data_IF_369764290640
#
_entry.id   IF_369764290640
#
_cell.length_a   1.000
_cell.length_b   1.000
_cell.length_c   1.000
_cell.angle_alpha   90.00
_cell.angle_beta   90.00
_cell.angle_gamma   90.00
#
_symmetry.space_group_name_H-M   'P 1'
#
loop_
_entity.id
_entity.type
_entity.pdbx_description
1 polymer ?
#
# COMPACT_ATOMS: atom_id res chain seq x y z
N UNK A 1 0.72 -8.12 -20.26
CA UNK A 1 2.08 -8.22 -21.17
C UNK A 1 1.74 -7.91 -22.71
N UNK A 2 0.68 -8.19 -23.38
CA UNK A 2 0.95 -8.33 -24.86
C UNK A 2 0.16 -7.00 -25.23
N UNK A 3 -0.21 -5.93 -24.47
CA UNK A 3 -0.63 -4.69 -25.28
C UNK A 3 0.69 -3.89 -25.14
N UNK A 4 2.25 -4.47 -24.90
CA UNK A 4 2.66 -3.52 -25.07
C UNK A 4 3.79 -3.94 -25.73
N UNK A 5 4.04 -5.10 -26.57
CA UNK A 5 4.48 -5.77 -27.65
C UNK A 5 3.92 -5.37 -28.43
N UNK A 6 2.39 -4.96 -28.81
CA UNK A 6 1.77 -4.42 -29.55
C UNK A 6 2.17 -3.01 -29.90
N UNK A 7 2.18 -2.06 -29.00
CA UNK A 7 3.17 -0.91 -29.20
C UNK A 7 4.12 -0.75 -29.47
N UNK A 8 4.99 -1.57 -29.35
CA UNK A 8 6.74 -1.54 -30.09
C UNK A 8 6.40 -2.14 -31.65
N UNK A 9 5.52 -3.19 -31.96
CA UNK A 9 5.27 -3.21 -33.41
C UNK A 9 4.83 -2.48 -34.29
N UNK A 10 3.86 -1.20 -33.46
CA UNK A 10 2.89 -0.34 -34.60
C UNK A 10 4.16 1.36 -34.58
N UNK A 11 4.99 1.01 -33.57
CA UNK A 11 5.91 2.35 -33.54
C UNK A 11 6.84 1.85 -34.43
N UNK A 12 7.15 0.98 -35.45
CA UNK A 12 8.09 0.61 -36.32
C UNK A 12 9.33 0.67 -35.53
N UNK A 13 9.88 0.38 -34.43
CA UNK A 13 11.14 0.40 -33.91
C UNK A 13 11.76 -1.18 -33.85
N UNK A 14 11.65 -1.96 -34.92
CA UNK A 14 12.60 -3.41 -35.22
C UNK A 14 12.14 -2.82 -37.06
N UNK A 15 13.68 -2.61 -37.09
CA UNK A 15 14.40 -2.49 -38.40
C UNK A 15 14.75 -3.85 -38.95
N UNK A 16 13.89 -4.89 -39.48
CA UNK A 16 14.87 -6.11 -39.97
C UNK A 16 16.10 -5.65 -41.28
N UNK A 17 16.99 -5.73 -40.79
CA UNK A 17 18.34 -5.37 -41.91
C UNK A 17 19.02 -6.65 -42.32
N UNK A 18 17.75 -6.85 -43.34
CA UNK A 18 18.56 -7.92 -44.44
C UNK A 18 20.14 -7.67 -44.88
N UNK A 19 20.93 -8.01 -44.32
CA UNK A 19 22.06 -7.93 -44.86
C UNK A 19 22.65 -8.33 -46.06
N UNK A 20 22.28 -7.52 -47.20
CA UNK A 20 22.60 -7.84 -49.00
C UNK A 20 24.17 -8.16 -48.78
N UNK A 21 24.58 -9.25 -49.14
CA UNK A 21 25.42 -10.03 -49.85
C UNK A 21 25.80 -9.66 -50.98
N UNK A 22 27.04 -8.52 -50.63
CA UNK A 22 28.03 -7.95 -51.52
C UNK A 22 28.26 -8.57 -52.48
N UNK A 23 28.49 -8.66 -53.66
CA UNK A 23 28.97 -9.26 -55.11
C UNK A 23 30.15 -8.03 -55.01
N UNK A 24 31.45 -9.71 -55.22
CA UNK A 24 32.38 -8.69 -55.15
C UNK A 24 33.52 -8.14 -56.63
N UNK A 25 32.84 -6.39 -56.56
CA UNK A 25 33.31 -5.88 -57.67
C UNK A 25 34.57 -6.23 -58.01
N UNK A 26 34.82 -6.42 -59.05
CA UNK A 26 36.27 -6.34 -60.13
C UNK A 26 37.00 -4.68 -59.47
N UNK A 27 38.30 -5.11 -59.33
CA UNK A 27 39.29 -3.84 -59.01
C UNK A 27 39.41 -2.54 -60.30
N UNK A 28 38.68 -1.80 -60.31
CA UNK A 28 39.66 -1.07 -61.00
C UNK A 28 40.84 -0.19 -60.69
N UNK A 29 41.50 0.24 -61.79
CA UNK A 29 42.79 0.33 -61.85
C UNK A 29 42.55 1.31 -61.31
N UNK A 30 43.53 2.15 -60.28
CA UNK A 30 43.25 3.55 -60.01
C UNK A 30 44.74 4.41 -60.20
N UNK A 31 43.92 5.38 -61.27
CA UNK A 31 44.59 6.00 -61.96
C UNK A 31 44.62 7.59 -60.91
N UNK A 32 46.05 7.90 -60.45
CA UNK A 32 46.57 8.27 -59.69
C UNK A 32 46.65 9.85 -60.15
N UNK A 33 45.33 10.64 -60.09
CA UNK A 33 45.33 12.01 -60.43
C UNK A 33 44.50 12.32 -58.61
N UNK A 34 45.06 12.39 -57.94
CA UNK A 34 44.59 12.91 -56.34
C UNK A 34 43.79 14.12 -56.54
N UNK A 35 42.44 14.07 -56.32
CA UNK A 35 41.62 15.41 -56.96
C UNK A 35 41.72 15.89 -55.49
N UNK A 36 42.94 16.86 -55.10
CA UNK A 36 42.61 17.36 -53.35
C UNK A 36 41.12 18.00 -53.74
N UNK A 37 40.31 18.09 -53.24
CA UNK A 37 38.39 18.33 -52.96
C UNK A 37 38.83 19.26 -51.22
N UNK A 38 39.11 20.41 -51.71
CA UNK A 38 39.00 21.46 -50.67
C UNK A 38 37.29 21.25 -50.06
N UNK A 39 36.98 20.32 -49.27
CA UNK A 39 35.80 20.40 -48.85
C UNK A 39 35.72 21.37 -47.86
N UNK A 40 34.93 22.76 -47.63
CA UNK A 40 34.87 23.33 -46.23
C UNK A 40 33.55 22.54 -46.12
N UNK A 41 33.28 21.95 -44.70
CA UNK A 41 32.32 21.72 -43.81
C UNK A 41 31.48 23.04 -43.48
N UNK A 42 30.66 23.20 -43.64
CA UNK A 42 29.93 24.46 -43.60
C UNK A 42 29.64 23.89 -41.32
N UNK A 43 30.83 24.59 -40.64
CA UNK A 43 29.65 23.88 -39.48
C UNK A 43 28.32 24.57 -38.88
N UNK A 44 27.23 23.80 -38.69
CA UNK A 44 26.04 23.72 -38.55
C UNK A 44 26.54 24.11 -36.64
N UNK A 45 25.25 24.96 -36.23
CA UNK A 45 25.58 24.77 -34.55
C UNK A 45 24.55 24.00 -34.24
N UNK A 46 24.87 23.05 -33.17
CA UNK A 46 23.92 22.22 -33.12
C UNK A 46 23.05 22.65 -32.00
N UNK A 47 21.83 22.45 -32.33
CA UNK A 47 20.87 23.06 -31.72
C UNK A 47 21.17 22.29 -29.94
N UNK A 48 20.56 23.12 -29.40
CA UNK A 48 20.58 23.34 -27.81
C UNK A 48 19.40 22.77 -27.47
N UNK A 49 19.79 21.00 -27.27
CA UNK A 49 18.94 19.77 -27.10
C UNK A 49 17.92 19.67 -25.70
N UNK A 50 18.70 20.36 -24.67
CA UNK A 50 18.63 20.72 -23.55
C UNK A 50 17.09 21.11 -22.97
N UNK A 51 16.52 22.28 -24.12
CA UNK A 51 15.50 22.97 -24.07
C UNK A 51 14.24 22.09 -24.44
N UNK A 52 14.58 21.14 -25.35
CA UNK A 52 13.62 20.31 -26.08
C UNK A 52 13.20 19.07 -25.02
N UNK A 53 14.27 18.99 -24.37
CA UNK A 53 14.25 17.89 -23.44
C UNK A 53 13.51 18.15 -21.59
N UNK A 54 13.75 19.33 -21.49
CA UNK A 54 12.80 20.35 -20.58
C UNK A 54 11.68 20.30 -20.78
N UNK A 55 11.14 20.55 -21.71
CA UNK A 55 9.40 20.73 -22.44
C UNK A 55 8.76 19.25 -22.57
N UNK A 56 9.50 18.65 -22.41
CA UNK A 56 9.14 17.15 -22.79
C UNK A 56 9.07 16.31 -21.49
N UNK A 57 9.70 16.66 -20.71
CA UNK A 57 9.78 16.57 -18.90
C UNK A 57 8.55 16.60 -18.71
N UNK A 58 8.54 18.38 -18.57
CA UNK A 58 7.36 18.93 -18.21
C UNK A 58 5.89 18.78 -18.40
N UNK A 59 6.04 18.13 -20.03
CA UNK A 59 4.83 17.47 -20.42
C UNK A 59 4.60 15.89 -19.76
N UNK A 60 5.46 15.35 -19.71
CA UNK A 60 4.99 14.04 -18.94
C UNK A 60 4.58 14.24 -17.70
N UNK A 61 5.12 15.13 -16.94
CA UNK A 61 4.44 15.27 -15.45
C UNK A 61 3.33 15.61 -15.27
N UNK A 62 2.43 16.47 -16.49
CA UNK A 62 1.16 16.99 -16.24
C UNK A 62 0.48 15.77 -16.94
N UNK A 63 0.84 15.14 -17.93
CA UNK A 63 0.01 14.31 -18.44
C UNK A 63 -0.11 12.84 -17.56
N UNK A 64 1.06 12.73 -16.23
CA UNK A 64 0.85 12.04 -15.03
C UNK A 64 0.01 12.39 -14.26
N UNK A 65 -0.30 13.59 -13.88
CA UNK A 65 -0.73 14.31 -12.78
C UNK A 65 -2.49 14.15 -13.17
N UNK A 66 -2.69 14.62 -14.17
CA UNK A 66 -3.96 14.72 -15.10
C UNK A 66 -4.42 13.52 -14.84
N UNK A 67 -4.16 11.97 -15.49
CA UNK A 67 -4.07 10.71 -15.50
C UNK A 67 -4.80 10.40 -13.85
N UNK A 68 -3.95 10.77 -12.80
CA UNK A 68 -3.65 10.30 -11.89
C UNK A 68 -5.21 11.33 -11.12
N UNK A 69 -5.31 12.26 -11.56
CA UNK A 69 -6.40 13.49 -10.95
C UNK A 69 -7.94 12.39 -11.89
N UNK A 70 -8.28 11.94 -12.64
CA UNK A 70 -9.42 11.04 -13.17
C UNK A 70 -9.20 10.20 -12.35
N UNK A 71 -8.50 9.37 -11.98
CA UNK A 71 -8.02 7.99 -11.35
C UNK A 71 -8.52 7.85 -10.25
N UNK A 72 -8.10 8.80 -8.95
CA UNK A 72 -7.94 8.37 -7.97
C UNK A 72 -9.64 8.29 -7.19
N UNK A 73 -10.58 9.26 -7.75
CA UNK A 73 -11.97 8.96 -7.17
C UNK A 73 -11.98 7.94 -7.84
N UNK A 74 -12.39 7.05 -8.39
CA UNK A 74 -12.57 5.47 -9.18
C UNK A 74 -11.73 4.87 -7.60
N UNK A 75 -10.62 4.73 -7.95
CA UNK A 75 -9.92 4.01 -6.94
C UNK A 75 -10.34 4.51 -5.32
N UNK A 76 -10.37 5.65 -5.07
CA UNK A 76 -11.09 5.72 -3.60
C UNK A 76 -12.16 5.04 -3.80
N UNK A 77 -13.36 5.01 -4.65
CA UNK A 77 -14.52 4.79 -4.53
C UNK A 77 -14.66 2.96 -4.27
N UNK A 78 -13.86 2.20 -5.19
CA UNK A 78 -13.20 0.88 -5.22
C UNK A 78 -13.58 0.44 -3.76
N UNK A 79 -12.05 1.16 -3.01
CA UNK A 79 -11.42 0.64 -1.72
C UNK A 79 -12.39 0.83 -0.51
N UNK A 80 -13.37 2.11 -0.72
CA UNK A 80 -14.45 2.70 0.14
C UNK A 80 -15.41 1.34 -0.06
N UNK A 81 -15.66 0.90 -0.79
CA UNK A 81 -17.06 0.26 -1.42
C UNK A 81 -16.33 -1.25 -0.92
N UNK A 82 -15.29 -1.85 -0.97
CA UNK A 82 -14.28 -2.82 -0.17
C UNK A 82 -14.33 -2.75 1.15
N UNK A 83 -13.67 -1.51 2.25
CA UNK A 83 -13.38 -1.54 3.28
C UNK A 83 -14.59 -1.83 4.32
N UNK A 84 -15.92 -0.77 3.87
CA UNK A 84 -17.01 -0.60 4.45
C UNK A 84 -17.59 -2.08 5.05
N UNK A 85 -17.92 -2.68 3.92
CA UNK A 85 -18.55 -3.97 4.06
C UNK A 85 -18.14 -4.85 5.42
N UNK A 86 -16.49 -4.82 5.42
CA UNK A 86 -15.43 -5.80 5.88
C UNK A 86 -15.62 -4.97 7.27
N UNK A 87 -15.66 -3.64 7.69
CA UNK A 87 -15.97 -2.86 8.79
C UNK A 87 -17.24 -2.90 9.71
N UNK A 88 -18.18 -2.94 8.75
CA UNK A 88 -19.32 -3.22 9.27
C UNK A 88 -19.43 -5.08 9.95
N UNK A 89 -18.74 -6.08 8.90
CA UNK A 89 -18.93 -7.42 9.14
C UNK A 89 -17.76 -7.40 10.96
N UNK A 90 -17.06 -6.70 11.05
CA UNK A 90 -15.85 -6.94 11.88
C UNK A 90 -16.60 -6.33 13.14
N UNK A 91 -16.97 -5.02 12.97
CA UNK A 91 -18.47 -4.23 14.06
C UNK A 91 -19.35 -5.06 14.69
N UNK A 92 -20.01 -5.52 13.33
CA UNK A 92 -21.05 -6.79 14.24
C UNK A 92 -20.67 -8.01 14.76
N UNK A 93 -19.46 -8.75 14.30
CA UNK A 93 -18.48 -9.75 14.62
C UNK A 93 -18.23 -9.53 16.43
N UNK A 94 -17.80 -8.15 16.47
CA UNK A 94 -17.09 -7.81 17.99
C UNK A 94 -18.33 -7.81 18.46
N UNK A 95 -19.47 -7.11 18.28
CA UNK A 95 -20.25 -6.89 19.05
C UNK A 95 -20.95 -8.30 19.59
N UNK A 96 -21.35 -9.29 18.33
CA UNK A 96 -21.50 -10.57 19.40
C UNK A 96 -20.92 -11.47 19.91
N UNK A 97 -19.52 -11.05 19.66
CA UNK A 97 -18.59 -11.67 20.46
C UNK A 97 -18.16 -11.13 22.00
N UNK A 98 -18.46 -9.65 22.01
CA UNK A 98 -18.83 -8.49 23.23
C UNK A 98 -20.23 -9.56 23.72
N UNK A 99 -21.24 -9.82 23.06
CA UNK A 99 -22.26 -10.14 24.32
C UNK A 99 -21.94 -11.61 24.45
N UNK A 100 -21.83 -12.50 23.95
CA UNK A 100 -21.31 -13.69 24.15
C UNK A 100 -20.58 -13.61 25.32
N UNK A 101 -19.42 -13.03 25.58
CA UNK A 101 -18.06 -12.87 26.49
C UNK A 101 -19.22 -12.27 27.69
N UNK A 102 -19.91 -11.25 27.95
CA UNK A 102 -20.76 -10.41 28.76
C UNK A 102 -21.61 -11.45 29.33
N UNK A 103 -22.28 -12.30 28.63
CA UNK A 103 -23.29 -13.49 29.11
C UNK A 103 -22.45 -14.84 29.87
N UNK A 104 -20.99 -15.05 29.25
CA UNK A 104 -20.82 -16.11 30.02
C UNK A 104 -20.41 -16.00 31.17
N UNK A 105 -19.69 -14.36 31.77
CA UNK A 105 -19.03 -13.66 32.43
C UNK A 105 -19.84 -13.90 33.82
N UNK A 106 -21.21 -13.32 33.47
CA UNK A 106 -22.19 -12.99 34.47
C UNK A 106 -22.63 -14.08 34.59
N UNK A 107 -22.65 -15.52 34.29
CA UNK A 107 -22.67 -16.75 34.58
C UNK A 107 -21.61 -17.53 35.63
N UNK A 108 -20.36 -17.17 35.13
CA UNK A 108 -19.40 -17.40 36.35
C UNK A 108 -19.07 -16.75 37.10
N UNK A 109 -19.24 -15.28 36.92
CA UNK A 109 -19.26 -14.44 38.09
C UNK A 109 -20.84 -15.01 39.27
N UNK A 110 -21.74 -15.64 38.45
CA UNK A 110 -22.51 -16.28 39.76
C UNK A 110 -22.19 -17.89 40.48
N UNK A 111 -21.71 -18.23 39.17
CA UNK A 111 -21.03 -19.70 39.91
C UNK A 111 -20.12 -19.59 40.61
N UNK A 112 -19.27 -18.34 40.92
CA UNK A 112 -17.93 -17.90 41.90
C UNK A 112 -16.89 -18.37 41.18
N UNK A 113 -17.48 -18.26 40.03
CA UNK A 113 -15.54 -18.99 39.24
C UNK A 113 -14.96 -17.65 39.07
N UNK A 114 -14.48 -16.59 39.84
CA UNK A 114 -14.05 -15.48 39.78
C UNK A 114 -12.69 -14.93 38.96
N UNK A 115 -12.21 -16.68 38.91
CA UNK A 115 -11.01 -16.13 37.99
C UNK A 115 -11.45 -16.16 36.60
N UNK A 116 -12.55 -17.10 36.01
CA UNK A 116 -12.36 -17.10 34.91
C UNK A 116 -13.26 -16.00 33.96
N UNK A 117 -14.44 -14.94 35.48
CA UNK A 117 -14.95 -14.11 34.77
C UNK A 117 -13.95 -13.16 34.61
N UNK A 118 -12.94 -12.77 35.43
CA UNK A 118 -12.13 -11.70 35.00
C UNK A 118 -11.24 -11.90 34.23
N UNK A 119 -10.69 -13.64 33.43
CA UNK A 119 -9.94 -13.43 32.42
C UNK A 119 -10.93 -13.15 30.93
N UNK A 120 -11.96 -13.33 30.78
CA UNK A 120 -13.40 -13.28 29.95
C UNK A 120 -13.72 -11.73 29.68
N UNK A 121 -13.78 -10.66 31.20
CA UNK A 121 -14.37 -9.19 31.47
C UNK A 121 -12.67 -8.50 30.87
N UNK A 122 -11.67 -9.40 31.00
CA UNK A 122 -10.11 -8.69 29.94
C UNK A 122 -10.33 -8.63 28.99
N UNK A 123 -11.37 -9.89 28.47
CA UNK A 123 -11.22 -9.67 26.67
C UNK A 123 -12.43 -8.36 26.45
N UNK A 124 -13.34 -8.61 27.22
CA UNK A 124 -14.64 -8.11 26.74
C UNK A 124 -13.94 -6.24 26.94
N UNK A 125 -12.81 -6.02 27.46
CA UNK A 125 -12.49 -4.46 27.80
C UNK A 125 -11.30 -4.44 26.62
N UNK A 126 -10.97 -5.34 25.76
CA UNK A 126 -10.01 -5.77 25.27
C UNK A 126 -10.89 -4.92 23.44
N UNK A 127 -12.04 -5.55 23.34
CA UNK A 127 -12.96 -5.40 22.56
C UNK A 127 -13.84 -4.17 22.72
N UNK A 128 -14.21 -3.34 23.65
CA UNK A 128 -15.12 -2.05 24.50
C UNK A 128 -14.12 -1.31 25.66
N UNK A 129 -13.22 -0.72 25.34
CA UNK A 129 -12.57 -0.45 26.16
C UNK A 129 -12.65 0.69 27.30
N UNK A 130 -14.13 1.38 26.44
CA UNK A 130 -14.64 2.62 26.35
C UNK A 130 -16.05 1.97 27.94
N UNK A 131 -16.32 0.51 27.57
CA UNK A 131 -17.63 0.49 28.22
C UNK A 131 -17.66 1.06 29.74
N UNK A 132 -18.44 1.52 30.03
CA UNK A 132 -18.03 1.55 31.49
C UNK A 132 -18.47 0.55 32.34
N UNK A 133 -19.82 -0.33 32.01
CA UNK A 133 -20.16 -1.53 32.53
C UNK A 133 -19.33 -2.60 32.98
N UNK A 134 -18.47 -3.04 31.47
CA UNK A 134 -17.47 -3.67 31.54
C UNK A 134 -15.91 -3.27 32.74
N UNK A 135 -15.86 -2.27 32.35
CA UNK A 135 -14.56 -1.47 33.38
C UNK A 135 -15.13 -1.60 34.74
N UNK A 136 -16.42 -1.47 35.11
CA UNK A 136 -16.73 -1.22 36.63
C UNK A 136 -16.86 -2.99 37.09
N UNK A 137 -17.25 -3.88 36.32
CA UNK A 137 -17.09 -5.41 36.47
C UNK A 137 -16.27 -5.98 37.01
N UNK A 138 -15.34 -5.78 35.85
CA UNK A 138 -13.61 -6.14 35.91
C UNK A 138 -13.04 -5.30 37.06
N UNK A 139 -13.09 -4.76 37.61
CA UNK A 139 -12.33 -4.03 38.82
C UNK A 139 -13.50 -4.23 40.36
N UNK A 140 -14.73 -4.51 40.03
CA UNK A 140 -15.14 -5.14 41.26
C UNK A 140 -14.91 -6.86 41.18
N UNK A 141 -14.17 -7.69 40.44
CA UNK A 141 -14.13 -8.94 40.08
C UNK A 141 -12.71 -8.75 40.71
N UNK A 142 -11.53 -7.97 40.45
CA UNK A 142 -10.51 -7.48 40.45
C UNK A 142 -10.12 -7.43 42.11
N UNK A 143 -10.95 -6.72 42.82
CA UNK A 143 -11.30 -6.52 44.13
C UNK A 143 -11.52 -7.54 45.03
N UNK A 144 -12.73 -8.48 44.74
CA UNK A 144 -12.97 -9.61 45.14
C UNK A 144 -11.56 -10.68 45.23
N UNK A 145 -10.77 -10.79 43.98
CA UNK A 145 -9.68 -11.82 43.91
C UNK A 145 -8.32 -11.09 44.42
N UNK A 146 -8.41 -10.08 44.56
CA UNK A 146 -7.02 -9.53 45.32
C UNK A 146 -7.46 -10.09 46.88
N UNK A 147 -8.29 -10.44 47.37
CA UNK A 147 -8.48 -11.33 48.97
C UNK A 147 -7.88 -12.44 49.13
N UNK A 148 -8.07 -13.06 47.96
CA UNK A 148 -7.58 -14.14 47.61
C UNK A 148 -6.35 -14.33 47.42
N UNK A 149 -5.66 -13.49 46.15
CA UNK A 149 -4.12 -13.35 45.52
C UNK A 149 -3.62 -11.97 45.22
N UNK A 150 -2.47 -11.32 45.80
CA UNK A 150 -1.60 -10.78 45.70
C UNK A 150 -1.05 -10.24 44.26
N UNK A 151 -1.60 -10.75 43.54
CA UNK A 151 -1.46 -10.96 42.26
C UNK A 151 -2.05 -9.79 41.22
N UNK A 152 -3.31 -10.20 41.72
CA UNK A 152 -4.49 -9.40 41.36
C UNK A 152 -4.97 -8.01 41.75
N UNK A 153 -3.90 -7.76 42.84
CA UNK A 153 -4.25 -6.79 44.20
C UNK A 153 -3.16 -5.72 42.94
N UNK A 154 -2.18 -6.15 42.49
CA UNK A 154 -0.99 -5.37 42.30
C UNK A 154 -1.43 -4.89 40.79
N UNK A 155 -2.34 -5.79 39.80
CA UNK A 155 -3.31 -5.39 38.69
C UNK A 155 -4.63 -4.20 38.71
N UNK A 156 -5.14 -4.56 39.84
CA UNK A 156 -6.16 -3.60 40.42
C UNK A 156 -5.40 -2.13 40.46
N UNK A 157 -3.99 -1.93 41.57
CA UNK A 157 -3.66 -0.84 41.79
C UNK A 157 -2.87 -0.08 40.51
N UNK A 158 -2.35 -0.64 39.61
CA UNK A 158 -2.04 -0.38 38.09
C UNK A 158 -3.24 0.76 37.34
N UNK A 159 -4.58 -0.21 37.48
CA UNK A 159 -5.60 0.50 36.56
C UNK A 159 -6.34 1.47 37.54
N UNK A 160 -6.32 1.37 39.01
CA UNK A 160 -6.92 2.65 39.30
C UNK A 160 -5.75 3.95 39.64
N UNK A 161 -4.03 3.56 39.40
CA UNK A 161 -3.86 4.68 39.48
C UNK A 161 -2.80 4.93 37.89
N UNK A 162 -3.25 4.57 36.92
CA UNK A 162 -3.45 4.76 35.74
C UNK A 162 -4.23 5.38 35.19
N UNK A 163 -5.44 5.56 35.69
CA UNK A 163 -6.56 6.24 35.07
C UNK A 163 -7.33 7.46 35.56
N UNK A 164 -5.52 8.19 36.42
CA UNK A 164 -5.71 9.26 37.23
C UNK A 164 -4.84 10.57 35.89
#
# INVERSE_FOLDING_TARGET
>A
MELILDLIRFLGLIKNDQKKVFFKRKRRTTDKTLITFNRQFKLQPSKNEREVYIGLSLLLVVLVTFGLYYKVPEFTNYNYNRRNPIEKRNQQSDKIAYQFLMKADKNRWIENNLVGAYSEFKLAQAIYPNDENVNQLLIATLVALCEDDTKYCRELDIILTGSL
#
